data_IF_049810629733
#
_entry.id   IF_049810629733
#
_cell.length_a   1.000
_cell.length_b   1.000
_cell.length_c   1.000
_cell.angle_alpha   90.00
_cell.angle_beta   90.00
_cell.angle_gamma   90.00
#
_symmetry.space_group_name_H-M   'P 1'
#
loop_
_entity.id
_entity.type
_entity.pdbx_description
1 polymer ?
#
# COMPACT_ATOMS: atom_id res chain seq x y z
N UNK A 1 -16.64 -15.71 -10.26
CA UNK A 1 -16.78 -15.77 -10.75
C UNK A 1 -17.51 -15.30 -10.94
N UNK A 2 -17.73 -15.18 -10.86
CA UNK A 2 -18.02 -15.35 -11.26
C UNK A 2 -18.67 -14.94 -12.33
N UNK A 3 -18.89 -14.64 -12.38
CA UNK A 3 -19.04 -14.19 -12.92
C UNK A 3 -19.72 -14.04 -12.95
N UNK A 4 -20.06 -13.76 -12.71
CA UNK A 4 -20.81 -14.04 -13.21
C UNK A 4 -20.96 -13.58 -14.45
N UNK A 5 -21.09 -13.86 -14.21
CA UNK A 5 -20.96 -13.36 -15.44
C UNK A 5 -21.59 -13.42 -16.39
N UNK A 6 -21.32 -14.02 -16.98
CA UNK A 6 -22.09 -13.62 -18.51
C UNK A 6 -22.34 -12.30 -18.84
N UNK A 7 -22.17 -11.39 -18.21
CA UNK A 7 -21.65 -10.44 -18.43
C UNK A 7 -20.50 -10.33 -19.47
N UNK A 8 -21.11 -9.35 -20.68
CA UNK A 8 -20.50 -9.06 -21.98
C UNK A 8 -18.82 -7.93 -21.79
N UNK A 9 -18.97 -7.51 -20.55
CA UNK A 9 -17.63 -6.92 -20.22
C UNK A 9 -16.74 -7.64 -19.53
N UNK A 10 -17.13 -8.83 -19.35
CA UNK A 10 -16.10 -9.92 -19.10
C UNK A 10 -15.04 -9.25 -17.56
N UNK A 11 -15.71 -9.52 -16.70
CA UNK A 11 -14.69 -9.31 -15.46
C UNK A 11 -14.46 -7.96 -14.63
N UNK A 12 -14.87 -6.81 -15.59
CA UNK A 12 -14.52 -5.64 -14.18
C UNK A 12 -15.25 -4.43 -15.14
N UNK A 13 -15.76 -3.63 -14.05
CA UNK A 13 -16.57 -2.68 -13.73
C UNK A 13 -15.58 -1.89 -13.68
N UNK A 14 -15.10 -0.77 -14.80
CA UNK A 14 -14.03 0.23 -14.37
C UNK A 14 -14.23 1.48 -13.59
N UNK A 15 -15.45 2.05 -13.06
CA UNK A 15 -16.28 2.53 -12.18
C UNK A 15 -15.54 2.15 -10.86
N UNK A 16 -15.81 1.31 -10.18
CA UNK A 16 -15.61 0.29 -9.25
C UNK A 16 -14.23 0.09 -8.99
N UNK A 17 -13.55 -0.45 -9.83
CA UNK A 17 -11.96 -0.73 -10.08
C UNK A 17 -11.08 0.90 -9.71
N UNK A 18 -11.35 1.39 -10.60
CA UNK A 18 -10.93 2.67 -10.15
C UNK A 18 -10.97 3.41 -8.74
N UNK A 19 -12.24 3.33 -8.43
CA UNK A 19 -12.92 3.60 -6.61
C UNK A 19 -11.52 2.52 -5.92
N UNK A 20 -12.08 1.55 -6.61
CA UNK A 20 -10.75 0.51 -5.30
C UNK A 20 -9.33 1.07 -5.18
N UNK A 21 -9.19 1.24 -6.85
CA UNK A 21 -7.16 1.60 -6.68
C UNK A 21 -6.93 2.96 -5.86
N UNK A 22 -8.03 3.75 -5.94
CA UNK A 22 -7.72 5.15 -5.02
C UNK A 22 -7.66 4.54 -3.80
N UNK A 23 -8.43 3.76 -3.08
CA UNK A 23 -8.48 3.42 -1.99
C UNK A 23 -7.05 2.63 -1.55
N UNK A 24 -6.63 1.57 -2.43
CA UNK A 24 -5.38 1.25 -2.12
C UNK A 24 -4.10 2.21 -2.46
N UNK A 25 -4.37 2.86 -3.24
CA UNK A 25 -3.50 4.44 -2.69
C UNK A 25 -3.54 5.05 -1.66
N UNK A 26 -4.63 5.15 -1.28
CA UNK A 26 -4.53 5.97 0.38
C UNK A 26 -4.10 4.99 1.41
N UNK A 27 -4.39 3.80 1.18
CA UNK A 27 -4.07 2.75 1.74
C UNK A 27 -1.92 2.65 1.95
N UNK A 28 -1.50 2.80 0.93
CA UNK A 28 0.19 2.66 0.95
C UNK A 28 0.48 3.78 1.44
N UNK A 29 -0.28 5.18 1.30
CA UNK A 29 0.08 6.46 1.97
C UNK A 29 -0.17 6.56 3.64
N UNK A 30 -1.01 5.61 4.09
CA UNK A 30 -1.65 5.28 5.83
C UNK A 30 -0.48 4.75 5.87
N UNK A 31 0.62 3.53 5.52
CA UNK A 31 1.09 2.71 5.90
C UNK A 31 2.70 3.82 5.80
N UNK A 32 2.68 4.67 5.04
CA UNK A 32 4.09 5.34 4.69
C UNK A 32 4.27 6.35 5.72
N UNK A 33 2.67 6.95 6.13
CA UNK A 33 2.74 7.77 7.77
C UNK A 33 2.91 7.34 8.48
N UNK A 34 2.33 5.96 8.99
CA UNK A 34 2.17 5.25 9.77
C UNK A 34 3.85 4.68 10.34
N UNK A 35 4.44 4.27 9.08
CA UNK A 35 6.06 3.88 9.41
C UNK A 35 6.77 5.33 10.08
N UNK A 36 6.39 6.58 9.11
CA UNK A 36 7.41 7.84 9.83
C UNK A 36 6.81 7.95 11.17
N UNK A 37 5.48 7.66 11.93
CA UNK A 37 5.34 8.15 12.64
C UNK A 37 6.24 7.11 13.48
N UNK A 38 5.91 6.16 13.72
CA UNK A 38 6.96 4.61 14.60
C UNK A 38 8.21 5.28 14.21
N UNK A 39 8.77 5.15 13.64
CA UNK A 39 9.97 5.97 12.99
C UNK A 39 10.73 6.96 14.54
N UNK A 40 9.48 8.62 14.34
CA UNK A 40 9.73 9.25 15.07
C UNK A 40 9.82 8.62 16.70
N UNK A 41 8.92 8.20 16.86
CA UNK A 41 8.73 7.65 18.22
C UNK A 41 9.37 6.82 18.80
N UNK A 42 10.65 5.73 18.05
CA UNK A 42 11.40 5.10 18.18
C UNK A 42 12.65 5.96 18.59
N UNK A 43 12.54 7.06 17.59
CA UNK A 43 13.95 8.12 17.78
C UNK A 43 13.74 8.52 19.52
N UNK A 44 12.20 8.63 19.84
CA UNK A 44 11.95 9.48 21.44
C UNK A 44 12.40 8.59 22.13
N UNK A 45 12.50 7.34 21.97
CA UNK A 45 12.22 6.30 23.11
C UNK A 45 13.69 5.66 23.10
N UNK A 46 14.36 6.08 22.11
CA UNK A 46 15.79 5.60 22.14
C UNK A 46 16.62 7.01 22.63
N UNK A 47 16.11 7.91 22.62
CA UNK A 47 16.55 9.69 23.69
C UNK A 47 16.53 9.09 25.06
N UNK A 48 15.26 8.62 25.51
CA UNK A 48 14.49 8.26 26.69
C UNK A 48 15.66 7.06 27.36
N UNK A 49 15.73 6.13 26.60
CA UNK A 49 15.98 4.99 26.92
C UNK A 49 17.72 4.69 26.62
N UNK A 50 18.58 4.97 27.36
CA UNK A 50 20.32 4.96 26.89
C UNK A 50 20.55 3.32 27.52
N UNK A 51 21.37 2.57 26.17
CA UNK A 51 22.18 1.49 26.58
C UNK A 51 21.80 0.56 25.64
N UNK A 52 22.66 -0.53 25.63
CA UNK A 52 22.80 -1.90 24.19
C UNK A 52 21.38 -2.05 24.09
N UNK A 53 20.39 -2.48 25.10
CA UNK A 53 19.31 -2.48 24.34
C UNK A 53 18.50 -1.82 23.62
N UNK A 54 18.35 -0.27 24.23
CA UNK A 54 17.78 0.30 23.05
C UNK A 54 18.52 0.44 21.66
N UNK A 55 20.28 0.69 21.72
CA UNK A 55 20.46 0.77 20.28
C UNK A 55 20.59 -0.96 19.50
N UNK A 56 19.99 -1.87 20.45
CA UNK A 56 19.38 -2.78 19.37
C UNK A 56 17.53 -2.90 19.17
N UNK A 57 16.89 -2.38 19.71
CA UNK A 57 15.91 -1.93 19.52
C UNK A 57 16.02 -1.19 18.21
N UNK A 58 16.53 0.34 18.25
CA UNK A 58 16.71 0.81 16.85
C UNK A 58 16.79 0.36 15.90
N UNK A 59 18.10 -0.63 16.12
CA UNK A 59 18.43 -1.48 14.82
C UNK A 59 17.65 -2.40 14.36
N UNK A 60 16.58 -3.09 15.09
CA UNK A 60 15.88 -3.69 14.66
C UNK A 60 14.82 -3.29 13.84
N UNK A 61 13.99 -2.12 14.35
CA UNK A 61 13.28 -1.64 13.43
C UNK A 61 13.80 -1.10 12.35
N UNK A 62 14.88 -0.72 11.96
CA UNK A 62 15.41 0.09 10.84
C UNK A 62 15.71 -1.16 9.92
N UNK A 63 16.26 -2.31 10.80
CA UNK A 63 17.07 -3.26 9.53
C UNK A 63 15.89 -4.39 9.15
N UNK A 64 14.85 -4.73 10.04
CA UNK A 64 14.09 -5.62 10.09
C UNK A 64 12.06 -5.56 9.82
N UNK A 65 11.88 -4.46 10.55
CA UNK A 65 10.65 -4.04 10.50
C UNK A 65 10.40 -3.28 9.43
N UNK A 66 11.05 -2.10 9.55
CA UNK A 66 10.90 -0.84 8.72
C UNK A 66 10.38 -1.23 7.19
N UNK A 67 11.48 -1.97 6.60
CA UNK A 67 11.78 -2.30 5.23
C UNK A 67 10.42 -3.41 5.06
N UNK A 68 9.72 -3.98 5.98
CA UNK A 68 7.77 -4.70 5.62
C UNK A 68 7.53 -3.34 5.54
N UNK A 69 6.97 -2.81 6.23
CA UNK A 69 6.20 -1.40 5.86
C UNK A 69 6.30 -0.84 4.26
N UNK A 70 7.77 -0.36 3.91
CA UNK A 70 8.08 0.35 2.89
C UNK A 70 7.24 -0.85 1.82
N UNK A 71 7.91 -2.48 1.85
CA UNK A 71 7.08 -3.55 1.27
C UNK A 71 5.87 -3.27 0.62
N UNK A 72 5.03 -2.90 1.67
CA UNK A 72 3.89 -3.38 1.82
C UNK A 72 2.98 -1.86 1.42
N UNK A 73 3.51 -0.38 1.47
CA UNK A 73 3.12 0.42 1.27
C UNK A 73 3.26 0.19 -0.83
N UNK A 74 4.25 -0.30 -0.85
CA UNK A 74 5.04 -0.35 -2.21
C UNK A 74 3.84 -1.33 -3.00
N UNK A 75 3.52 -2.74 -2.38
CA UNK A 75 2.81 -3.19 -2.74
C UNK A 75 1.24 -2.77 -3.06
N UNK A 76 1.09 -2.12 -2.51
CA UNK A 76 -0.81 -1.39 -2.45
C UNK A 76 -0.26 -0.44 -3.50
N UNK A 77 0.65 0.38 -3.37
CA UNK A 77 0.82 1.55 -4.90
C UNK A 77 0.80 0.44 -6.37
N UNK A 78 1.73 -0.50 -6.36
CA UNK A 78 1.65 -1.23 -7.41
C UNK A 78 0.12 -1.91 -7.62
N UNK A 79 -0.13 -2.33 -6.54
CA UNK A 79 -2.10 -2.88 -7.19
C UNK A 79 -2.73 -1.60 -7.25
N UNK A 80 -2.70 -0.16 -6.62
CA UNK A 80 -3.89 0.80 -7.15
C UNK A 80 -3.19 0.78 -8.53
N UNK A 81 -2.20 1.37 -9.59
CA UNK A 81 -1.73 1.56 -10.23
C UNK A 81 -2.02 0.48 -11.88
N UNK A 82 -1.65 -0.91 -11.59
CA UNK A 82 -2.25 -1.71 -12.32
C UNK A 82 -3.87 -1.31 -12.27
N UNK A 83 -4.30 -1.49 -11.07
CA UNK A 83 -5.59 -1.61 -11.35
C UNK A 83 -6.06 -0.29 -11.69
N UNK A 84 -5.89 0.81 -11.71
CA UNK A 84 -6.14 2.17 -12.34
C UNK A 84 -5.63 1.56 -14.17
N UNK A 85 -4.80 0.82 -14.09
CA UNK A 85 -4.59 0.63 -15.72
C UNK A 85 -5.52 0.61 -16.32
N UNK A 86 -5.62 -1.23 -16.31
CA UNK A 86 -6.93 -2.06 -16.39
C UNK A 86 -7.96 -1.13 -16.45
N UNK A 87 -8.36 -0.86 -15.65
CA UNK A 87 -9.68 0.13 -15.70
C UNK A 87 -9.87 1.03 -17.01
N UNK A 88 -8.62 1.64 -16.88
CA UNK A 88 -8.46 2.96 -18.31
C UNK A 88 -8.58 2.16 -19.27
N UNK A 89 -7.66 0.77 -19.84
CA UNK A 89 -8.15 0.24 -20.79
C UNK A 89 -9.23 -0.07 -21.30
N UNK A 90 -10.14 -0.59 -20.23
CA UNK A 90 -11.04 -1.63 -20.22
C UNK A 90 -12.08 -0.71 -20.87
N UNK A 91 -11.98 0.94 -20.30
CA UNK A 91 -12.64 1.89 -20.58
C UNK A 91 -12.71 2.45 -22.19
N UNK A 92 -10.98 2.30 -22.32
CA UNK A 92 -10.39 2.38 -24.12
C UNK A 92 -11.54 1.68 -25.04
N UNK A 93 -11.14 0.72 -24.31
CA UNK A 93 -11.79 -0.87 -25.20
C UNK A 93 -13.23 -0.37 -25.48
N UNK A 94 -13.79 -0.40 -24.17
CA UNK A 94 -15.94 -0.12 -24.36
C UNK A 94 -15.88 0.89 -25.61
N UNK A 95 -15.12 2.11 -25.18
CA UNK A 95 -15.61 3.15 -25.97
C UNK A 95 -15.57 2.47 -27.17
N UNK A 96 -14.27 2.66 -27.40
CA UNK A 96 -13.77 2.57 -28.83
C UNK A 96 -14.49 1.63 -29.61
#
# INVERSE_FOLDING_TARGET
MSNAGGSSWEGMNPDVVEAQARILQGLSQEITALMNKIEGETSQLADAWHGDDSNKFAAEWAGTHKPVFTTAATLLQNMSDTSARNAGQQRSTSSG
#
